data_IF_670957724505
#
_entry.id   IF_670957724505
#
_cell.length_a   1.000
_cell.length_b   1.000
_cell.length_c   1.000
_cell.angle_alpha   90.00
_cell.angle_beta   90.00
_cell.angle_gamma   90.00
#
_symmetry.space_group_name_H-M   'P 1'
#
loop_
_entity.id
_entity.type
_entity.pdbx_description
1 polymer ?
#
# COMPACT_ATOMS: atom_id res chain seq x y z
N UNK A 1 -29.87 -22.25 8.97
CA UNK A 1 -28.47 -22.01 8.83
C UNK A 1 -28.51 -21.90 7.33
N UNK A 2 -28.26 -20.74 7.13
CA UNK A 2 -27.73 -20.55 5.60
C UNK A 2 -26.41 -20.01 5.23
N UNK A 3 -25.58 -21.06 4.83
CA UNK A 3 -24.37 -20.94 4.47
C UNK A 3 -24.66 -20.44 3.35
N UNK A 4 -23.76 -19.35 2.73
CA UNK A 4 -23.80 -18.86 1.55
C UNK A 4 -22.05 -18.42 1.02
N UNK A 5 -21.19 -19.54 1.01
CA UNK A 5 -19.57 -19.04 0.68
C UNK A 5 -19.73 -19.04 -0.77
N UNK A 6 -20.66 -18.77 -1.52
CA UNK A 6 -20.06 -18.07 -3.20
C UNK A 6 -20.29 -16.91 -2.72
N UNK A 7 -21.04 -16.07 -2.15
CA UNK A 7 -20.50 -14.28 -2.06
C UNK A 7 -19.13 -14.12 -2.09
N UNK A 8 -18.25 -14.44 -1.48
CA UNK A 8 -17.06 -13.75 -1.35
C UNK A 8 -16.14 -13.70 -2.55
N UNK A 9 -15.88 -15.43 -3.21
CA UNK A 9 -15.51 -15.76 -4.54
C UNK A 9 -16.12 -14.31 -5.58
N UNK A 10 -17.50 -14.49 -5.78
CA UNK A 10 -18.05 -13.95 -6.65
C UNK A 10 -17.65 -12.25 -6.57
N UNK A 11 -17.62 -11.52 -5.46
CA UNK A 11 -17.04 -10.51 -5.14
C UNK A 11 -15.87 -9.96 -5.55
N UNK A 12 -14.88 -11.03 -4.89
CA UNK A 12 -13.38 -10.56 -5.24
C UNK A 12 -13.09 -10.78 -6.61
N UNK A 13 -13.81 -11.38 -7.48
CA UNK A 13 -13.55 -11.58 -8.62
C UNK A 13 -14.09 -9.92 -9.57
N UNK A 14 -15.43 -9.78 -8.80
CA UNK A 14 -16.07 -8.63 -9.35
C UNK A 14 -15.45 -7.30 -9.49
N UNK A 15 -14.64 -7.28 -8.31
CA UNK A 15 -13.75 -6.08 -7.59
C UNK A 15 -12.69 -6.03 -8.04
N UNK A 16 -11.98 -7.02 -8.68
CA UNK A 16 -10.80 -6.95 -9.55
C UNK A 16 -11.15 -6.72 -11.00
N UNK A 17 -13.00 -7.48 -11.71
CA UNK A 17 -12.59 -6.33 -13.00
C UNK A 17 -13.11 -5.45 -12.85
N UNK A 18 -14.19 -4.29 -11.75
CA UNK A 18 -13.45 -2.70 -11.74
C UNK A 18 -12.34 -2.02 -11.41
N UNK A 19 -11.58 -3.01 -10.71
CA UNK A 19 -9.83 -2.28 -10.84
C UNK A 19 -9.47 -2.06 -12.33
N UNK A 20 -9.57 -3.74 -12.49
CA UNK A 20 -8.82 -3.71 -13.70
C UNK A 20 -9.44 -2.53 -15.03
N UNK A 21 -10.37 -2.07 -14.74
CA UNK A 21 -11.17 -1.41 -16.15
C UNK A 21 -11.45 0.11 -15.28
N UNK A 22 -10.91 0.76 -14.33
CA UNK A 22 -10.84 1.63 -13.74
C UNK A 22 -12.10 1.99 -13.73
N UNK A 23 -12.78 1.53 -13.06
CA UNK A 23 -14.68 1.68 -12.88
C UNK A 23 -14.30 1.73 -11.44
N UNK A 24 -13.82 2.88 -10.64
CA UNK A 24 -13.58 2.99 -9.50
C UNK A 24 -14.98 3.24 -8.00
N UNK A 25 -15.77 4.30 -9.29
CA UNK A 25 -17.16 4.50 -8.41
C UNK A 25 -18.12 3.61 -7.75
N UNK A 26 -18.11 2.59 -9.69
CA UNK A 26 -18.57 0.74 -9.34
C UNK A 26 -18.34 0.52 -8.37
N UNK A 27 -16.95 0.06 -8.22
CA UNK A 27 -16.19 -0.65 -7.16
C UNK A 27 -16.83 -0.37 -5.79
N UNK A 28 -16.63 1.05 -5.32
CA UNK A 28 -17.16 1.57 -4.38
C UNK A 28 -19.07 1.56 -4.16
N UNK A 29 -19.12 1.52 -4.84
CA UNK A 29 -21.08 1.38 -4.74
C UNK A 29 -21.54 0.05 -4.48
N UNK A 30 -20.20 -1.05 -5.32
CA UNK A 30 -20.56 -2.50 -5.02
C UNK A 30 -20.24 -2.72 -3.27
N UNK A 31 -19.08 -2.00 -2.95
CA UNK A 31 -18.72 -2.40 -1.53
C UNK A 31 -19.88 -1.88 -0.96
N UNK A 32 -20.61 -0.36 -0.94
CA UNK A 32 -20.97 0.17 -0.12
C UNK A 32 -22.51 -0.86 0.10
N UNK A 33 -22.95 -1.55 -1.17
CA UNK A 33 -24.03 -2.30 -0.94
C UNK A 33 -24.25 -3.48 -0.18
N UNK A 34 -22.78 -3.94 -0.12
CA UNK A 34 -22.14 -5.09 0.39
C UNK A 34 -22.19 -5.04 2.06
N UNK A 35 -22.30 -3.49 1.81
CA UNK A 35 -21.87 -3.52 4.01
C UNK A 35 -22.63 -3.07 4.33
N UNK A 36 -24.05 -2.69 3.41
CA UNK A 36 -25.23 -2.69 3.89
C UNK A 36 -26.39 -3.67 4.07
N UNK A 37 -26.27 -4.93 3.23
CA UNK A 37 -26.48 -5.85 2.60
C UNK A 37 -26.42 -7.03 3.24
N UNK A 38 -24.83 -7.46 3.61
CA UNK A 38 -24.69 -8.40 4.09
C UNK A 38 -23.49 -8.06 5.25
N UNK A 39 -23.14 -7.23 5.65
CA UNK A 39 -22.18 -7.20 6.52
C UNK A 39 -21.24 -6.30 6.69
N UNK A 40 -21.08 -5.19 7.86
CA UNK A 40 -20.30 -4.28 7.81
C UNK A 40 -19.07 -4.47 8.30
N UNK A 41 -18.88 -6.08 9.45
CA UNK A 41 -17.54 -6.48 9.70
C UNK A 41 -16.55 -7.18 8.90
N UNK A 42 -17.35 -7.33 7.53
CA UNK A 42 -15.78 -8.15 6.88
C UNK A 42 -14.54 -6.88 5.93
N UNK A 43 -13.69 -7.01 6.57
CA UNK A 43 -12.39 -6.10 5.97
C UNK A 43 -12.67 -6.09 4.45
N UNK A 44 -12.95 -6.75 3.90
CA UNK A 44 -12.70 -7.28 2.43
C UNK A 44 -13.62 -5.84 1.74
N UNK A 45 -14.66 -5.96 2.15
CA UNK A 45 -15.42 -4.94 1.22
C UNK A 45 -15.02 -3.18 1.74
N UNK A 46 -14.31 -3.43 3.24
CA UNK A 46 -13.89 -1.89 3.23
C UNK A 46 -12.52 -1.68 2.62
N UNK A 47 -11.51 -2.95 2.14
CA UNK A 47 -10.41 -3.42 1.47
C UNK A 47 -10.74 -2.38 -0.01
N UNK A 48 -11.94 -3.09 -0.31
CA UNK A 48 -12.61 -3.04 -1.92
C UNK A 48 -12.36 -0.90 -2.02
N UNK A 49 -13.22 -0.76 -1.14
CA UNK A 49 -12.99 1.39 -1.34
C UNK A 49 -11.75 1.46 -0.87
N UNK A 50 -11.03 1.50 -0.51
CA UNK A 50 -10.04 1.54 -0.25
C UNK A 50 -8.70 1.14 -2.01
N UNK A 51 -8.91 0.25 -2.13
CA UNK A 51 -8.10 -0.26 -3.67
C UNK A 51 -9.06 0.94 -4.68
N UNK A 52 -9.92 1.10 -4.28
CA UNK A 52 -10.34 1.97 -5.73
C UNK A 52 -10.25 3.42 -5.67
N UNK A 53 -10.13 3.92 -3.99
CA UNK A 53 -9.58 4.94 -3.84
C UNK A 53 -7.89 5.42 -4.35
N UNK A 54 -7.58 4.39 -3.93
CA UNK A 54 -6.00 4.62 -4.06
C UNK A 54 -5.56 4.59 -5.71
N UNK A 55 -6.38 3.76 -6.80
CA UNK A 55 -6.63 3.71 -8.36
C UNK A 55 -7.37 5.26 -8.68
N UNK A 56 -8.10 6.11 -7.97
CA UNK A 56 -8.59 7.42 -8.32
C UNK A 56 -7.35 8.51 -7.75
N UNK A 57 -6.03 7.90 -7.44
CA UNK A 57 -5.16 9.10 -6.51
C UNK A 57 -6.12 9.37 -5.29
N UNK A 58 -7.00 9.25 -4.74
CA UNK A 58 -7.42 9.87 -3.95
C UNK A 58 -7.00 9.50 -2.02
N UNK A 59 -5.94 9.75 -2.04
CA UNK A 59 -4.76 9.04 -1.06
C UNK A 59 -5.89 9.29 0.46
N UNK A 60 -6.34 10.51 0.97
CA UNK A 60 -6.74 10.41 2.16
C UNK A 60 -7.87 9.38 2.21
N UNK A 61 -8.60 9.58 0.93
CA UNK A 61 -9.60 8.44 1.41
C UNK A 61 -9.47 7.00 1.54
N UNK A 62 -8.20 6.76 0.89
CA UNK A 62 -7.62 5.53 0.54
C UNK A 62 -7.05 5.04 1.62
N UNK A 63 -6.60 6.11 2.75
CA UNK A 63 -6.37 5.88 4.14
C UNK A 63 -7.35 5.70 5.17
N UNK A 64 -7.81 6.57 4.81
CA UNK A 64 -9.23 6.28 5.62
C UNK A 64 -10.19 4.54 5.32
N UNK A 65 -10.24 4.70 4.33
CA UNK A 65 -10.41 3.19 3.92
C UNK A 65 -9.84 2.21 4.22
N UNK A 66 -8.48 2.00 4.15
CA UNK A 66 -7.32 1.06 4.78
C UNK A 66 -7.35 0.82 6.62
N UNK A 67 -7.55 2.10 6.97
CA UNK A 67 -7.71 1.83 8.76
C UNK A 67 -9.42 1.52 8.90
N UNK A 68 -10.14 1.86 8.08
CA UNK A 68 -11.59 0.66 8.48
C UNK A 68 -11.34 -0.67 8.12
N UNK A 69 -10.47 -0.93 6.90
CA UNK A 69 -10.10 -2.48 6.88
C UNK A 69 -9.77 -3.03 7.95
N UNK A 70 -8.49 -2.59 8.84
CA UNK A 70 -7.18 -2.66 9.49
C UNK A 70 -8.19 -2.78 10.91
N UNK A 71 -9.23 -2.33 10.74
CA UNK A 71 -9.90 -2.17 12.46
C UNK A 71 -10.72 -3.78 12.29
N UNK A 72 -10.88 -3.40 11.29
CA UNK A 72 -11.61 -5.46 11.30
C UNK A 72 -10.51 -6.74 11.15
N UNK A 73 -9.78 -6.56 10.46
CA UNK A 73 -8.95 -7.37 10.29
C UNK A 73 -7.71 -6.83 10.40
N UNK A 74 -6.93 -6.64 11.27
CA UNK A 74 -5.42 -6.08 11.54
C UNK A 74 -4.04 -7.08 11.19
N UNK A 75 -4.52 -8.03 10.30
CA UNK A 75 -3.59 -8.86 9.64
C UNK A 75 -3.56 -8.89 8.18
N UNK A 76 -4.59 -7.66 7.60
CA UNK A 76 -4.93 -7.85 6.00
C UNK A 76 -3.33 -6.46 5.85
N UNK A 77 -2.76 -7.66 5.03
CA UNK A 77 -1.51 -7.03 4.56
C UNK A 77 -1.54 -5.93 3.39
N UNK A 78 -2.50 -6.44 2.43
CA UNK A 78 -2.91 -5.09 1.59
C UNK A 78 -3.52 -4.06 1.70
N UNK A 79 -4.22 -3.94 3.03
CA UNK A 79 -4.07 -2.59 3.58
C UNK A 79 -2.91 -1.94 4.11
N UNK A 80 -2.54 -2.05 4.98
CA UNK A 80 -1.02 -1.50 5.10
C UNK A 80 -0.47 -1.23 4.17
N UNK A 81 0.21 -2.13 2.45
CA UNK A 81 0.07 -1.54 1.54
C UNK A 81 -0.02 -0.71 1.02
N UNK A 82 -1.45 -0.70 0.76
CA UNK A 82 -2.42 0.32 0.17
C UNK A 82 -2.33 1.85 1.06
N UNK A 83 -2.10 1.82 2.50
CA UNK A 83 -1.98 2.69 3.33
C UNK A 83 -0.33 3.32 2.71
N UNK A 84 0.59 2.59 3.07
CA UNK A 84 1.59 2.75 2.84
C UNK A 84 1.91 3.30 1.66
N UNK A 85 1.50 3.30 0.73
CA UNK A 85 1.70 3.74 -0.71
C UNK A 85 1.11 4.96 -1.49
N UNK A 86 -0.10 5.01 -0.26
CA UNK A 86 -0.78 6.51 -0.58
C UNK A 86 -0.28 7.62 0.38
N UNK A 87 0.70 7.23 1.50
CA UNK A 87 1.42 8.23 2.33
C UNK A 87 2.96 8.66 0.84
N UNK A 88 3.46 7.58 0.80
CA UNK A 88 4.80 7.62 -0.47
C UNK A 88 4.29 8.90 -1.45
N UNK A 89 2.84 8.38 -2.08
CA UNK A 89 2.64 9.55 -3.17
C UNK A 89 2.14 10.60 -2.48
N UNK A 90 1.67 11.01 -1.53
CA UNK A 90 1.36 12.57 -1.23
C UNK A 90 2.24 12.88 -0.78
N UNK A 91 3.58 12.19 -0.19
CA UNK A 91 5.31 12.68 -0.22
C UNK A 91 5.60 12.83 -1.61
N UNK A 92 5.62 12.27 -2.50
CA UNK A 92 6.09 13.01 -3.66
C UNK A 92 5.51 14.11 -4.46
N UNK A 93 3.70 13.98 -4.34
CA UNK A 93 3.51 15.50 -4.48
C UNK A 93 3.87 16.34 -4.31
N UNK A 94 3.93 16.04 -2.61
CA UNK A 94 4.46 17.22 -1.68
C UNK A 94 5.63 17.72 -1.89
N UNK A 95 6.77 16.82 -2.43
CA UNK A 95 7.84 17.36 -3.44
C UNK A 95 8.13 17.90 -4.38
N UNK A 96 7.32 17.62 -5.25
CA UNK A 96 7.37 18.44 -6.20
C UNK A 96 6.86 19.85 -6.49
N UNK A 97 5.83 20.23 -5.10
CA UNK A 97 5.23 21.22 -4.95
C UNK A 97 6.00 22.07 -4.08
N UNK A 98 7.17 21.52 -3.39
CA UNK A 98 7.37 21.86 -2.46
C UNK A 98 8.59 23.39 -2.47
N UNK A 99 8.20 24.34 -1.70
CA UNK A 99 8.78 25.39 -1.55
C UNK A 99 10.45 25.64 -1.43
N UNK A 100 11.33 26.29 -2.63
CA UNK A 100 12.35 26.03 -2.69
C UNK A 100 13.20 27.55 -2.05
N UNK A 101 12.67 28.27 -1.86
CA UNK A 101 13.47 29.75 -1.17
C UNK A 101 13.38 29.20 0.19
N UNK A 102 14.57 29.03 1.00
CA UNK A 102 15.01 28.94 2.42
C UNK A 102 14.19 29.89 3.61
N UNK A 103 13.85 31.38 2.79
CA UNK A 103 13.27 32.54 3.28
C UNK A 103 11.82 32.37 3.54
N UNK A 104 11.39 31.59 2.70
CA UNK A 104 9.60 31.35 3.10
C UNK A 104 9.52 30.23 3.99
N UNK A 105 8.92 30.58 5.17
CA UNK A 105 8.25 29.77 6.35
C UNK A 105 7.74 28.52 5.60
N UNK A 106 7.10 28.04 4.34
CA UNK A 106 6.48 26.69 3.83
C UNK A 106 7.81 26.09 3.42
N UNK A 107 9.21 27.21 3.26
CA UNK A 107 10.38 25.69 2.71
C UNK A 107 10.37 24.93 4.14
N UNK A 108 10.92 24.92 5.34
CA UNK A 108 10.28 24.29 6.65
C UNK A 108 9.25 23.61 6.56
N UNK A 109 7.93 23.72 6.76
CA UNK A 109 6.85 23.34 6.14
C UNK A 109 6.57 22.22 5.78
N UNK A 110 7.08 22.66 4.10
CA UNK A 110 7.20 21.29 3.35
C UNK A 110 7.73 20.16 3.51
N UNK A 111 9.05 20.44 4.76
CA UNK A 111 9.91 19.53 4.64
C UNK A 111 9.37 18.53 5.96
N UNK A 112 9.27 19.24 6.47
CA UNK A 112 8.37 18.76 8.06
C UNK A 112 7.36 17.58 7.70
N UNK A 113 6.26 18.12 6.59
CA UNK A 113 5.38 17.78 6.07
C UNK A 113 5.72 15.89 5.20
N UNK A 114 6.36 16.67 4.35
CA UNK A 114 7.32 15.83 3.55
C UNK A 114 7.62 14.41 4.41
N UNK A 115 8.56 15.21 5.46
CA UNK A 115 9.17 14.06 6.55
C UNK A 115 8.28 13.29 7.18
N UNK A 116 6.93 13.87 7.70
CA UNK A 116 5.94 13.08 7.97
C UNK A 116 5.34 11.85 7.47
N UNK A 117 4.76 12.43 6.28
CA UNK A 117 4.07 11.43 5.35
C UNK A 117 5.49 10.00 5.29
N UNK A 118 6.51 10.13 5.01
CA UNK A 118 7.49 9.19 4.88
C UNK A 118 7.57 8.69 6.56
N UNK A 119 7.34 8.92 8.02
CA UNK A 119 7.59 8.93 8.73
C UNK A 119 5.95 7.72 9.07
N UNK A 120 4.89 8.44 8.09
CA UNK A 120 4.17 7.49 8.55
C UNK A 120 3.55 6.38 7.88
N UNK A 121 4.42 5.97 6.32
CA UNK A 121 4.52 5.46 5.53
C UNK A 121 5.36 3.80 6.37
N UNK A 122 6.16 4.15 6.85
CA UNK A 122 7.30 3.52 7.33
C UNK A 122 6.37 2.24 8.44
N UNK A 123 5.84 2.38 9.26
CA UNK A 123 5.03 1.35 10.27
C UNK A 123 4.32 0.59 9.25
N UNK A 124 3.44 1.11 8.17
CA UNK A 124 3.03 0.24 7.41
C UNK A 124 3.89 -0.66 6.53
N UNK A 125 4.99 -0.41 5.64
CA UNK A 125 5.29 -1.14 4.78
C UNK A 125 6.34 -2.14 5.96
N UNK A 126 6.50 -1.74 6.81
CA UNK A 126 7.20 -2.62 8.01
C UNK A 126 6.30 -3.98 8.61
N UNK A 127 5.11 -3.69 8.29
CA UNK A 127 4.16 -4.55 8.54
C UNK A 127 3.82 -5.27 7.89
N UNK A 128 3.85 -4.91 6.34
CA UNK A 128 3.61 -5.73 5.44
C UNK A 128 4.89 -6.61 5.13
N UNK A 129 5.88 -6.30 5.48
CA UNK A 129 7.24 -7.35 6.02
C UNK A 129 7.15 -8.30 6.90
N UNK A 130 6.49 -7.41 8.04
CA UNK A 130 5.87 -9.10 9.67
C UNK A 130 5.13 -10.01 8.95
N UNK A 131 3.98 -9.81 8.01
CA UNK A 131 2.83 -10.52 7.57
C UNK A 131 3.24 -11.25 6.07
N UNK A 132 4.07 -10.84 5.46
CA UNK A 132 4.84 -11.43 4.13
C UNK A 132 5.70 -11.71 3.75
N UNK A 133 6.77 -11.96 4.53
CA UNK A 133 8.55 -11.85 4.63
C UNK A 133 8.40 -12.04 3.34
N UNK A 134 8.06 -13.55 2.90
CA UNK A 134 8.86 -13.99 1.31
C UNK A 134 8.37 -12.77 0.26
N UNK A 135 7.56 -12.35 0.19
CA UNK A 135 6.96 -11.46 -0.69
C UNK A 135 8.00 -9.90 -0.47
N UNK A 136 9.29 -10.49 -0.71
CA UNK A 136 10.64 -9.26 -0.90
C UNK A 136 10.03 -7.80 -1.60
N UNK A 137 9.93 -8.17 -3.18
CA UNK A 137 9.66 -7.26 -4.18
C UNK A 137 8.57 -5.99 -3.46
N UNK A 138 7.48 -7.10 -2.56
CA UNK A 138 5.94 -5.56 -2.04
C UNK A 138 6.74 -5.03 -1.00
N UNK A 139 7.60 -4.81 -0.10
CA UNK A 139 8.07 -4.35 1.11
C UNK A 139 9.73 -3.81 1.12
N UNK A 140 10.30 -4.57 0.28
CA UNK A 140 11.56 -3.95 0.32
C UNK A 140 11.46 -2.74 -0.38
N UNK A 141 11.44 -2.28 -2.13
CA UNK A 141 11.53 -1.12 -2.28
C UNK A 141 10.44 -0.22 -1.92
N UNK A 142 9.85 0.11 -0.75
CA UNK A 142 9.57 1.33 -0.64
C UNK A 142 9.89 1.41 0.78
N UNK A 143 10.14 0.29 1.27
CA UNK A 143 10.85 0.50 2.76
C UNK A 143 12.27 0.97 2.25
N UNK A 144 12.92 0.61 1.26
CA UNK A 144 14.62 1.39 0.86
C UNK A 144 14.26 2.55 0.77
N UNK A 145 13.30 3.21 0.08
CA UNK A 145 12.88 4.76 -0.33
C UNK A 145 12.46 5.28 1.09
N UNK A 146 12.17 5.01 2.29
CA UNK A 146 11.89 5.43 3.54
C UNK A 146 12.79 5.37 4.20
N UNK A 147 13.76 4.68 4.01
CA UNK A 147 15.04 4.54 5.14
C UNK A 147 15.87 5.52 4.38
N UNK A 148 16.58 5.73 2.96
CA UNK A 148 17.56 6.60 2.20
C UNK A 148 16.45 8.28 2.98
N UNK A 149 15.58 7.99 2.90
CA UNK A 149 14.75 9.71 2.95
C UNK A 149 14.65 9.79 4.37
N UNK A 150 14.56 9.04 5.35
CA UNK A 150 14.50 9.35 6.70
C UNK A 150 15.27 9.38 7.32
N UNK A 151 17.10 9.16 6.46
CA UNK A 151 18.74 8.42 7.09
C UNK A 151 18.74 7.99 7.95
N UNK A 152 18.13 6.41 7.60
CA UNK A 152 17.97 5.08 8.61
C UNK A 152 19.16 4.40 8.20
N UNK A 153 20.38 4.76 8.17
CA UNK A 153 21.53 4.41 8.18
C UNK A 153 21.60 2.41 8.04
N UNK A 154 21.42 2.12 9.32
CA UNK A 154 21.31 0.24 10.02
C UNK A 154 20.03 -0.24 8.92
N UNK A 155 18.88 0.26 8.95
CA UNK A 155 17.87 -0.23 8.54
C UNK A 155 18.19 -0.02 6.24
N UNK A 156 18.81 0.84 5.94
CA UNK A 156 19.09 0.87 5.16
C UNK A 156 19.84 0.48 4.25
N UNK A 157 20.90 0.01 5.13
CA UNK A 157 22.23 -1.13 4.95
C UNK A 157 22.19 -2.40 4.81
N UNK A 158 20.99 -2.62 5.80
CA UNK A 158 20.63 -3.76 5.75
C UNK A 158 19.88 -4.35 4.54
N UNK A 159 18.75 -3.30 4.29
CA UNK A 159 17.92 -3.43 3.12
C UNK A 159 18.54 -3.90 1.56
N UNK A 160 19.26 -2.77 1.47
CA UNK A 160 20.37 -2.12 0.56
C UNK A 160 21.01 -3.70 0.13
N UNK A 161 21.51 -4.61 1.00
CA UNK A 161 22.34 -5.43 1.34
C UNK A 161 20.82 -6.45 0.34
N UNK A 162 19.70 -6.92 0.90
CA UNK A 162 18.95 -7.79 0.65
C UNK A 162 18.71 -7.94 -0.83
N UNK A 163 18.63 -6.37 -0.85
CA UNK A 163 17.56 -6.01 -2.36
C UNK A 163 19.02 -6.79 -3.23
N UNK A 164 20.37 -6.49 -2.80
CA UNK A 164 21.52 -6.71 -3.81
C UNK A 164 21.68 -8.55 -3.89
N UNK A 165 21.43 -9.44 -3.22
CA UNK A 165 21.76 -10.37 -2.61
C UNK A 165 20.01 -10.96 -3.48
N UNK A 166 19.27 -10.84 -3.92
CA UNK A 166 18.19 -11.32 -4.05
C UNK A 166 18.20 -10.79 -5.63
N UNK A 167 18.79 -9.52 -6.00
CA UNK A 167 18.54 -9.37 -7.44
C UNK A 167 20.50 -10.49 -8.04
N UNK A 168 21.29 -10.76 -7.60
CA UNK A 168 21.84 -11.41 -7.80
C UNK A 168 21.18 -13.12 -8.01
N UNK A 169 20.67 -13.88 -6.77
CA UNK A 169 19.73 -14.51 -6.81
C UNK A 169 18.79 -15.03 -7.78
N UNK A 170 17.91 -13.98 -8.46
CA UNK A 170 17.19 -13.79 -9.34
C UNK A 170 18.19 -14.02 -11.08
N UNK A 171 19.15 -13.03 -11.29
CA UNK A 171 19.91 -13.15 -12.00
C UNK A 171 20.57 -14.98 -12.38
N UNK A 172 21.16 -16.05 -11.45
CA UNK A 172 21.90 -17.06 -11.33
C UNK A 172 20.05 -17.88 -11.50
N UNK A 173 19.14 -17.50 -11.23
CA UNK A 173 18.13 -18.34 -11.29
C UNK A 173 17.62 -18.05 -12.96
N UNK A 174 17.76 -17.14 -13.84
CA UNK A 174 17.65 -17.02 -15.41
C UNK A 174 18.50 -17.30 -15.86
N UNK A 175 19.63 -17.42 -15.58
CA UNK A 175 20.50 -18.09 -16.31
C UNK A 175 21.00 -19.27 -16.17
N UNK A 176 20.70 -20.71 -15.42
CA UNK A 176 20.21 -21.60 -15.19
C UNK A 176 18.99 -22.02 -17.32
N UNK A 177 19.56 -22.76 -17.69
CA UNK A 177 18.90 -23.82 -18.59
C UNK A 177 17.91 -24.59 -18.43
N UNK A 178 16.74 -24.14 -18.63
CA UNK A 178 15.34 -24.53 -18.51
C UNK A 178 15.31 -26.34 -18.65
N UNK A 179 15.80 -27.29 -17.80
CA UNK A 179 15.80 -28.42 -17.17
C UNK A 179 14.93 -29.19 -17.68
N UNK A 180 14.49 -29.83 -19.32
CA UNK A 180 13.77 -29.86 -19.82
C UNK A 180 13.39 -31.78 -19.59
#
# INVERSE_FOLDING_TARGET
>A
MRKYPEHDYFFVNLADYYASHKLTSEGCALADSLIRVVSANKAIYWYTKCKMKLLDNDYEACIQFADSTLLRDPTFADAYYNKGISYLNMAVIRQESACNDIKDPRFAQDRQTIRQLFASAMPCMRKVRELQPDKVDRWAPPLYRIYLFLNKGKEFDEIDRLLKEKASEDAKRQAEPAKK
#
